data_IF_183456664409
#
_entry.id   IF_183456664409
#
_cell.length_a   1.000
_cell.length_b   1.000
_cell.length_c   1.000
_cell.angle_alpha   90.00
_cell.angle_beta   90.00
_cell.angle_gamma   90.00
#
_symmetry.space_group_name_H-M   'P 1'
#
loop_
_entity.id
_entity.type
_entity.pdbx_description
1 polymer ?
#
# COMPACT_ATOMS: atom_id res chain seq x y z
N UNK A 1 3.76 3.65 -3.20
CA UNK A 1 2.88 2.90 -4.02
C UNK A 1 1.19 3.39 -3.82
N UNK A 2 0.48 3.41 -5.13
CA UNK A 2 -0.67 4.17 -5.68
C UNK A 2 -1.39 2.95 -6.06
N UNK A 3 -2.87 3.01 -5.33
CA UNK A 3 -3.92 2.48 -5.48
C UNK A 3 -5.27 3.42 -6.70
N UNK A 4 -5.46 3.12 -7.84
CA UNK A 4 -6.59 3.19 -8.54
C UNK A 4 -7.45 2.46 -8.66
N UNK A 5 -8.68 3.19 -8.10
CA UNK A 5 -10.07 2.14 -8.48
C UNK A 5 -11.03 3.72 -8.97
N UNK A 6 -11.84 3.89 -8.10
CA UNK A 6 -13.48 4.59 -9.18
C UNK A 6 -14.16 5.07 -8.41
N UNK A 7 -13.98 6.55 -8.31
CA UNK A 7 -15.07 7.11 -7.41
C UNK A 7 -16.94 7.19 -7.82
N UNK A 8 -17.79 7.23 -6.54
CA UNK A 8 -18.77 7.14 -6.64
C UNK A 8 -19.35 7.75 -5.39
N UNK A 9 -20.73 8.44 -5.59
CA UNK A 9 -20.80 8.54 -4.28
C UNK A 9 -21.56 7.42 -3.26
N UNK A 10 -21.34 7.85 -2.01
CA UNK A 10 -20.78 6.78 -0.76
C UNK A 10 -22.33 6.49 -0.02
N UNK A 11 -23.01 7.23 0.00
CA UNK A 11 -24.52 6.98 0.06
C UNK A 11 -25.56 6.46 -1.14
N UNK A 12 -25.29 7.18 -2.53
CA UNK A 12 -26.27 7.07 -3.34
C UNK A 12 -26.14 5.88 -4.57
N UNK A 13 -24.63 5.54 -4.48
CA UNK A 13 -24.63 4.29 -5.26
C UNK A 13 -22.97 3.63 -5.20
N UNK A 14 -22.61 3.55 -3.64
CA UNK A 14 -21.32 2.82 -3.35
C UNK A 14 -20.76 1.33 -4.42
N UNK A 15 -21.96 0.49 -4.89
CA UNK A 15 -21.69 -0.52 -5.68
C UNK A 15 -20.86 -0.12 -7.19
N UNK A 16 -21.28 1.11 -7.14
CA UNK A 16 -20.95 1.66 -8.82
C UNK A 16 -19.25 2.43 -8.86
N UNK A 17 -18.60 2.37 -7.58
CA UNK A 17 -17.21 2.80 -7.43
C UNK A 17 -16.42 1.66 -6.78
N UNK A 18 -14.82 1.57 -7.02
CA UNK A 18 -13.97 0.89 -6.65
C UNK A 18 -13.07 1.34 -5.43
N UNK A 19 -13.46 1.01 -4.25
CA UNK A 19 -12.64 2.43 -3.19
C UNK A 19 -11.13 1.93 -3.25
N UNK A 20 -10.44 2.67 -3.45
CA UNK A 20 -8.89 3.07 -3.03
C UNK A 20 -8.13 2.84 -1.71
N UNK A 21 -9.31 3.33 -0.99
CA UNK A 21 -8.85 3.68 0.69
C UNK A 21 -8.78 2.07 1.33
N UNK A 22 -9.81 1.30 0.93
CA UNK A 22 -10.35 0.21 1.55
C UNK A 22 -8.82 -1.02 0.73
N UNK A 23 -8.54 -0.53 -0.19
CA UNK A 23 -7.42 -1.31 -0.84
C UNK A 23 -5.94 -0.97 -0.09
N UNK A 24 -6.16 0.04 0.28
CA UNK A 24 -4.97 0.54 1.05
C UNK A 24 -4.75 0.08 2.44
N UNK A 25 -6.12 0.10 3.29
CA UNK A 25 -6.27 -0.47 4.05
C UNK A 25 -6.10 -1.77 4.59
N UNK A 26 -6.63 -2.62 3.20
CA UNK A 26 -6.15 -4.39 3.40
C UNK A 26 -4.55 -4.26 3.60
N UNK A 27 -3.72 -4.19 2.57
CA UNK A 27 -2.77 -3.48 2.31
C UNK A 27 -1.99 -3.59 3.93
N UNK A 28 -2.22 -2.47 4.57
CA UNK A 28 -2.00 -1.80 5.63
C UNK A 28 -1.93 -2.80 6.96
N UNK A 29 -2.60 -3.76 7.22
CA UNK A 29 -3.70 -4.66 7.79
C UNK A 29 -2.43 -5.60 7.69
N UNK A 30 -2.13 -6.23 6.73
CA UNK A 30 -1.34 -7.10 5.75
C UNK A 30 0.42 -6.87 6.20
N UNK A 31 0.88 -5.29 6.21
CA UNK A 31 1.95 -5.10 6.64
C UNK A 31 2.38 -5.50 8.05
N UNK A 32 1.19 -5.27 8.68
CA UNK A 32 0.44 -4.92 10.59
C UNK A 32 1.08 -6.36 10.56
N UNK A 33 0.55 -7.29 10.26
CA UNK A 33 0.35 -8.72 10.17
C UNK A 33 2.10 -9.26 10.04
N UNK A 34 2.79 -8.90 9.32
CA UNK A 34 3.69 -9.09 8.87
C UNK A 34 4.82 -8.88 9.38
N UNK A 35 4.84 -7.77 10.24
CA UNK A 35 5.42 -7.55 11.19
C UNK A 35 6.24 -8.69 12.87
N UNK A 36 5.00 -9.47 12.94
CA UNK A 36 5.45 -10.56 13.45
C UNK A 36 6.63 -11.30 12.92
N UNK A 37 6.84 -11.70 11.80
CA UNK A 37 7.59 -12.39 10.66
C UNK A 37 8.94 -11.61 10.22
N UNK A 38 9.23 -10.70 10.81
CA UNK A 38 10.50 -9.84 10.43
C UNK A 38 11.81 -10.29 10.49
N UNK A 39 12.75 -10.23 10.46
CA UNK A 39 14.03 -10.70 10.82
C UNK A 39 15.13 -9.65 11.42
N UNK A 40 15.49 -10.01 12.65
CA UNK A 40 16.31 -9.15 12.94
C UNK A 40 16.84 -8.27 12.30
N UNK A 41 16.34 -7.07 12.62
CA UNK A 41 17.42 -5.47 11.51
C UNK A 41 16.49 -5.29 10.25
N UNK A 42 15.83 -6.39 10.36
CA UNK A 42 14.48 -5.80 9.06
C UNK A 42 13.67 -4.99 9.61
N UNK A 43 13.37 -3.76 8.51
CA UNK A 43 12.48 -2.45 9.55
C UNK A 43 11.49 -2.09 8.28
N UNK A 44 10.52 -1.74 8.47
CA UNK A 44 9.43 -1.26 7.52
C UNK A 44 8.74 -0.34 8.31
N UNK A 45 8.41 1.27 7.91
CA UNK A 45 7.85 2.12 7.72
C UNK A 45 7.09 2.83 6.78
N UNK A 46 5.80 3.26 6.76
CA UNK A 46 5.23 3.98 6.03
C UNK A 46 3.78 4.85 6.16
N UNK A 47 3.33 5.78 5.29
CA UNK A 47 2.26 6.45 6.01
C UNK A 47 1.08 6.48 4.45
N UNK A 48 0.26 6.96 4.45
CA UNK A 48 -0.87 7.31 3.53
C UNK A 48 -0.15 9.20 3.38
N UNK A 49 -0.48 8.84 2.00
CA UNK A 49 -0.51 10.56 1.54
C UNK A 49 -1.10 11.14 1.08
N UNK A 50 -2.13 10.84 0.39
CA UNK A 50 -3.81 10.93 -0.18
C UNK A 50 -4.63 9.89 0.29
N UNK A 51 -5.53 9.98 0.85
CA UNK A 51 -6.63 8.52 1.12
C UNK A 51 -8.05 8.99 0.81
N UNK A 52 -7.89 9.93 -0.27
CA UNK A 52 -9.93 10.90 -0.48
C UNK A 52 -9.48 12.14 -0.01
N UNK A 53 -10.19 12.70 -0.62
CA UNK A 53 -10.69 14.42 -0.53
C UNK A 53 -12.17 14.39 0.07
N UNK A 54 -13.33 13.76 0.10
CA UNK A 54 -14.34 14.17 0.95
C UNK A 54 -14.91 12.31 1.42
N UNK A 55 -15.46 12.64 2.61
CA UNK A 55 -16.25 11.66 3.32
C UNK A 55 -17.23 11.22 2.55
N UNK A 56 -17.97 11.91 1.55
CA UNK A 56 -19.33 11.38 1.23
C UNK A 56 -19.02 10.89 -0.23
N UNK A 57 -17.92 10.55 -0.82
CA UNK A 57 -17.16 10.00 -1.79
C UNK A 57 -16.09 8.93 -1.88
N UNK A 58 -16.79 7.73 -2.37
CA UNK A 58 -15.61 6.50 -2.31
C UNK A 58 -14.26 7.00 -3.11
N UNK A 59 -13.18 7.00 -2.33
CA UNK A 59 -11.70 7.17 -3.28
C UNK A 59 -11.68 6.35 -4.13
N UNK A 60 -11.64 7.02 -5.38
CA UNK A 60 -10.79 6.14 -6.96
C UNK A 60 -8.90 6.28 -6.53
N UNK A 61 -8.53 7.31 -5.88
CA UNK A 61 -7.19 6.76 -5.81
C UNK A 61 -6.84 7.31 -4.37
N UNK A 62 -5.68 5.90 -3.71
CA UNK A 62 -4.93 6.38 -3.09
C UNK A 62 -3.13 6.30 -2.72
N UNK A 63 -2.84 6.88 -2.43
CA UNK A 63 -0.85 6.49 -1.85
C UNK A 63 -0.38 6.13 -0.88
N UNK A 64 -0.33 5.30 -0.86
CA UNK A 64 1.11 5.16 0.11
C UNK A 64 2.58 5.17 -0.09
N UNK A 65 3.34 5.53 1.02
CA UNK A 65 4.63 5.60 1.08
C UNK A 65 5.14 5.23 1.86
N UNK A 66 6.07 4.00 1.71
CA UNK A 66 6.97 3.20 2.42
C UNK A 66 8.12 3.24 2.06
N UNK A 67 8.89 2.87 3.45
CA UNK A 67 10.37 2.74 3.30
C UNK A 67 11.20 1.63 4.17
N UNK A 68 11.69 0.91 3.45
CA UNK A 68 12.20 -0.68 4.02
C UNK A 68 13.81 -0.23 4.37
N UNK A 69 14.31 -0.74 5.24
CA UNK A 69 15.47 -1.31 5.68
C UNK A 69 16.09 -2.82 5.86
N UNK A 70 17.01 -2.98 5.99
CA UNK A 70 18.05 -4.14 6.94
C UNK A 70 18.92 -4.04 6.56
N UNK A 71 20.02 -4.99 7.24
CA UNK A 71 21.27 -4.55 7.13
C UNK A 71 22.32 -5.24 6.13
N UNK A 72 21.91 -6.45 5.71
CA UNK A 72 21.98 -6.89 4.46
C UNK A 72 21.36 -6.84 3.59
N UNK A 73 21.53 -6.56 2.08
CA UNK A 73 21.44 -6.48 0.95
C UNK A 73 20.48 -7.57 0.50
N UNK A 74 21.05 -8.80 0.72
CA UNK A 74 19.91 -9.84 0.46
C UNK A 74 18.83 -9.67 1.44
N UNK A 75 18.62 -9.51 3.14
CA UNK A 75 17.49 -9.50 3.52
C UNK A 75 16.56 -8.25 3.31
N UNK A 76 16.91 -7.24 2.81
CA UNK A 76 16.38 -6.13 2.19
C UNK A 76 15.39 -6.29 0.75
N UNK A 77 16.14 -7.83 0.51
CA UNK A 77 15.54 -7.70 -1.33
C UNK A 77 14.58 -9.05 -0.65
N UNK A 78 14.64 -9.68 0.72
CA UNK A 78 13.48 -10.88 1.17
C UNK A 78 12.51 -9.75 1.51
N UNK A 79 12.70 -8.54 2.46
CA UNK A 79 11.56 -7.59 3.12
C UNK A 79 10.71 -7.53 2.14
N UNK A 80 11.28 -6.66 0.77
CA UNK A 80 10.84 -5.96 0.01
C UNK A 80 9.61 -7.04 -0.59
N UNK A 81 10.09 -8.03 -1.07
CA UNK A 81 9.37 -8.98 -2.06
C UNK A 81 7.79 -9.14 -1.24
N UNK A 82 8.22 -9.62 0.21
CA UNK A 82 7.40 -9.89 1.05
C UNK A 82 6.14 -8.78 1.43
N UNK A 83 6.41 -7.46 1.77
CA UNK A 83 5.72 -6.12 1.47
C UNK A 83 4.98 -6.02 0.23
N UNK A 84 6.20 -6.18 -0.70
CA UNK A 84 5.00 -6.09 -2.02
C UNK A 84 3.86 -7.09 -1.85
N UNK A 85 4.37 -8.80 -1.76
CA UNK A 85 2.93 -9.48 -1.46
C UNK A 85 2.02 -8.42 -0.59
N UNK A 86 2.31 -7.84 0.24
CA UNK A 86 1.21 -7.33 1.34
C UNK A 86 0.04 -5.79 0.11
N UNK A 87 1.29 -5.19 -0.50
CA UNK A 87 0.76 -4.37 -1.24
C UNK A 87 -0.52 -5.41 -2.66
N UNK A 88 0.20 -6.36 -3.08
CA UNK A 88 -0.67 -7.03 -3.82
C UNK A 88 -1.56 -7.37 -3.28
N UNK A 89 -2.13 -8.04 -2.18
CA UNK A 89 -3.26 -8.31 -1.20
C UNK A 89 -3.83 -7.45 -1.21
N UNK A 90 -3.86 -6.03 -0.97
CA UNK A 90 -4.86 -4.88 -1.59
C UNK A 90 -5.19 -4.59 -2.77
N UNK A 91 -5.15 -5.31 -3.31
CA UNK A 91 -5.19 -5.27 -4.95
C UNK A 91 -7.10 -6.42 -5.08
N UNK A 92 -7.32 -6.57 -3.68
CA UNK A 92 -8.47 -6.78 -3.75
C UNK A 92 -9.76 -5.84 -3.27
N UNK A 93 -10.83 -5.47 -3.79
CA UNK A 93 -11.38 -6.67 -4.84
C UNK A 93 -10.69 -6.21 -6.67
N UNK A 94 -10.79 -7.35 -7.33
CA UNK A 94 -9.71 -7.35 -8.77
C UNK A 94 -9.75 -6.22 -9.24
N UNK A 95 -10.61 -5.39 -9.41
CA UNK A 95 -10.72 -4.04 -10.05
C UNK A 95 -9.79 -2.88 -9.80
N UNK A 96 -9.02 -2.87 -8.69
CA UNK A 96 -8.13 -2.07 -8.05
C UNK A 96 -6.85 -2.70 -8.94
N UNK A 97 -6.44 -1.24 -9.38
CA UNK A 97 -4.94 -1.51 -10.26
C UNK A 97 -3.82 -0.79 -9.38
N UNK A 98 -2.81 -1.47 -9.36
CA UNK A 98 -1.71 -0.77 -8.48
C UNK A 98 -0.26 -0.25 -9.20
N UNK A 99 0.13 0.44 -8.71
CA UNK A 99 1.43 1.28 -9.49
C UNK A 99 2.50 1.06 -8.42
N UNK A 100 3.78 0.85 -8.16
CA UNK A 100 5.08 1.25 -7.26
C UNK A 100 5.85 2.13 -8.36
N UNK A 101 6.27 2.96 -7.61
CA UNK A 101 7.21 3.76 -8.06
C UNK A 101 8.27 3.20 -7.67
N UNK A 102 9.25 3.02 -8.79
CA UNK A 102 10.61 2.51 -8.11
C UNK A 102 11.22 3.39 -6.94
N UNK A 103 12.21 2.15 -6.09
CA UNK A 103 12.94 3.02 -5.03
C UNK A 103 13.82 4.14 -5.80
N UNK A 104 13.73 5.39 -5.16
CA UNK A 104 14.85 6.17 -5.45
C UNK A 104 16.09 5.76 -5.40
N UNK A 105 17.31 5.96 -6.44
CA UNK A 105 18.21 5.06 -6.00
C UNK A 105 19.32 5.83 -5.12
N UNK A 106 19.51 4.70 -4.13
CA UNK A 106 20.07 4.73 -2.70
C UNK A 106 21.49 5.89 -2.66
N UNK A 107 21.48 7.03 -2.41
CA UNK A 107 22.28 7.76 -2.30
C UNK A 107 23.48 7.34 -0.84
N UNK A 108 24.56 6.60 -1.29
CA UNK A 108 25.17 6.54 0.26
C UNK A 108 25.75 7.66 0.87
N UNK A 109 25.10 7.67 2.13
CA UNK A 109 25.65 8.70 2.73
C UNK A 109 26.74 7.87 3.75
#
# INVERSE_FOLDING_TARGET
MQYRGKESHAAVAPHLGVNAADAATVAQVAIGLLRQQLAPGQMMHGIVTEGGQAVNVIPGHTTLRYAMRALESESLRDLEGRVYGCFAAGRWPPDVNTTSTPPHPHTRS
#
